data_IF_256475740910
#
_entry.id   IF_256475740910
#
_cell.length_a   1.000
_cell.length_b   1.000
_cell.length_c   1.000
_cell.angle_alpha   90.00
_cell.angle_beta   90.00
_cell.angle_gamma   90.00
#
_symmetry.space_group_name_H-M   'P 1'
#
loop_
_entity.id
_entity.type
_entity.pdbx_description
1 polymer ?
#
# COMPACT_ATOMS: atom_id res chain seq x y z
N UNK A 1 -5.74 -22.71 4.19
CA UNK A 1 -6.84 -23.12 4.89
C UNK A 1 -7.75 -23.30 4.72
N UNK A 2 -8.70 -23.79 4.65
CA UNK A 2 -10.38 -23.61 3.76
C UNK A 2 -11.26 -23.38 4.59
N UNK A 3 -11.67 -22.59 4.79
CA UNK A 3 -13.66 -21.73 5.58
C UNK A 3 -14.14 -21.50 4.95
N UNK A 4 -15.11 -21.20 6.06
CA UNK A 4 -16.20 -20.75 5.10
C UNK A 4 -16.96 -19.43 6.06
N UNK A 5 -17.31 -18.14 4.95
CA UNK A 5 -17.53 -17.19 5.45
C UNK A 5 -18.75 -17.28 5.72
N UNK A 6 -20.11 -17.85 5.69
CA UNK A 6 -21.21 -18.16 5.96
C UNK A 6 -21.97 -19.73 7.01
N UNK A 7 -20.75 -20.33 7.71
CA UNK A 7 -21.23 -21.69 7.68
C UNK A 7 -22.49 -22.18 8.18
N UNK A 8 -23.31 -21.56 8.80
CA UNK A 8 -25.12 -21.73 9.39
C UNK A 8 -25.64 -21.92 8.16
N UNK A 9 -24.98 -21.77 6.91
CA UNK A 9 -26.22 -21.78 5.48
C UNK A 9 -25.73 -23.49 5.31
N UNK A 10 -25.55 -24.45 6.05
CA UNK A 10 -25.14 -25.78 5.91
C UNK A 10 -26.74 -26.54 6.78
N UNK A 11 -27.07 -25.49 7.29
CA UNK A 11 -28.57 -25.63 8.18
C UNK A 11 -29.74 -25.45 7.12
N UNK A 12 -29.75 -25.03 5.74
CA UNK A 12 -30.72 -25.01 4.59
C UNK A 12 -30.58 -26.15 4.15
N UNK A 13 -29.82 -27.37 4.24
CA UNK A 13 -29.46 -28.68 3.52
C UNK A 13 -30.59 -29.52 3.55
N UNK A 14 -31.41 -29.65 4.63
CA UNK A 14 -32.43 -30.29 5.29
C UNK A 14 -33.88 -29.93 4.80
N UNK A 15 -33.56 -28.45 4.28
CA UNK A 15 -35.32 -27.77 4.13
C UNK A 15 -36.04 -28.55 2.79
N UNK A 16 -35.21 -28.94 1.76
CA UNK A 16 -36.27 -29.85 1.00
C UNK A 16 -37.22 -30.96 1.52
N UNK A 17 -36.01 -31.92 2.04
CA UNK A 17 -36.64 -32.68 2.83
C UNK A 17 -37.96 -32.49 3.66
N UNK A 18 -37.58 -31.66 4.70
CA UNK A 18 -38.77 -31.10 5.28
C UNK A 18 -39.97 -30.69 4.64
N UNK A 19 -39.60 -29.74 3.79
CA UNK A 19 -41.02 -29.54 2.83
C UNK A 19 -41.57 -30.48 2.36
N UNK A 20 -40.79 -31.30 1.78
CA UNK A 20 -41.59 -32.49 0.90
C UNK A 20 -42.25 -33.84 1.49
N UNK A 21 -41.81 -33.46 3.37
CA UNK A 21 -42.46 -34.53 4.08
C UNK A 21 -44.06 -33.56 4.85
N UNK A 22 -43.82 -32.24 4.93
CA UNK A 22 -44.90 -31.54 5.45
C UNK A 22 -45.77 -31.00 3.97
N UNK A 23 -45.49 -31.00 3.11
CA UNK A 23 -46.13 -30.18 1.96
C UNK A 23 -47.34 -31.55 1.47
N UNK A 24 -48.70 -31.28 2.17
CA UNK A 24 -49.65 -32.83 1.95
C UNK A 24 -49.47 -32.08 0.05
N UNK A 25 -49.16 -33.37 -0.56
CA UNK A 25 -49.28 -33.93 -2.04
C UNK A 25 -51.14 -33.57 -2.38
N UNK A 26 -51.30 -32.21 -2.48
CA UNK A 26 -52.74 -32.30 -3.19
C UNK A 26 -52.56 -32.28 -5.02
N UNK A 27 -53.50 -33.85 -4.72
CA UNK A 27 -53.48 -34.50 -5.67
C UNK A 27 -54.93 -33.77 -6.48
N UNK A 28 -54.65 -32.56 -7.52
CA UNK A 28 -55.45 -32.07 -7.86
C UNK A 28 -55.86 -32.97 -8.83
N UNK A 29 -56.76 -33.98 -8.89
CA UNK A 29 -57.52 -34.74 -9.40
C UNK A 29 -57.84 -34.41 -10.77
N UNK A 30 -56.78 -34.02 -12.15
CA UNK A 30 -57.03 -32.99 -13.33
C UNK A 30 -58.34 -34.19 -13.47
N UNK A 31 -59.17 -33.30 -13.95
CA UNK A 31 -61.15 -33.60 -14.13
C UNK A 31 -60.92 -34.22 -15.23
N UNK A 32 -60.44 -36.03 -14.92
CA UNK A 32 -61.04 -37.14 -16.28
C UNK A 32 -61.65 -36.93 -17.11
N UNK A 33 -62.26 -36.01 -17.67
CA UNK A 33 -63.39 -36.30 -18.69
C UNK A 33 -63.57 -37.67 -19.00
N UNK A 34 -64.65 -38.44 -18.13
CA UNK A 34 -65.31 -39.57 -18.63
C UNK A 34 -65.60 -39.73 -19.99
N UNK A 35 -64.98 -40.38 -20.93
CA UNK A 35 -64.87 -40.64 -22.27
C UNK A 35 -65.68 -41.67 -22.19
N UNK A 36 -67.27 -42.28 -22.96
CA UNK A 36 -67.73 -43.19 -22.82
C UNK A 36 -66.87 -44.17 -24.07
N UNK A 37 -66.67 -45.59 -22.99
CA UNK A 37 -65.81 -46.42 -24.05
C UNK A 37 -66.19 -46.96 -25.06
N UNK A 38 -67.08 -46.71 -25.06
CA UNK A 38 -67.40 -46.93 -27.45
C UNK A 38 -65.95 -46.19 -28.03
N UNK A 39 -65.59 -45.12 -27.94
CA UNK A 39 -64.77 -44.41 -28.60
C UNK A 39 -63.22 -44.61 -28.64
N UNK A 40 -62.58 -45.33 -27.53
CA UNK A 40 -61.49 -45.51 -27.47
C UNK A 40 -61.38 -47.23 -27.61
N UNK A 41 -60.60 -47.33 -28.56
CA UNK A 41 -60.28 -48.94 -29.72
C UNK A 41 -58.81 -49.38 -28.35
N UNK A 42 -59.41 -50.86 -28.45
CA UNK A 42 -58.72 -51.46 -27.25
C UNK A 42 -57.04 -51.75 -27.99
N UNK A 43 -56.29 -50.88 -27.40
CA UNK A 43 -54.97 -50.54 -27.99
C UNK A 43 -53.76 -49.64 -27.38
N UNK A 44 -54.18 -48.85 -26.50
CA UNK A 44 -53.94 -47.68 -25.97
C UNK A 44 -53.02 -48.31 -24.79
N UNK A 45 -51.12 -48.64 -24.29
CA UNK A 45 -50.85 -48.97 -23.21
C UNK A 45 -50.65 -47.69 -23.15
N UNK A 46 -51.28 -47.48 -21.52
CA UNK A 46 -50.80 -46.13 -20.71
C UNK A 46 -49.19 -46.24 -20.86
N UNK A 47 -48.75 -44.91 -21.52
CA UNK A 47 -46.99 -44.43 -21.47
C UNK A 47 -47.00 -44.50 -19.60
N UNK A 48 -46.12 -45.15 -19.73
CA UNK A 48 -45.24 -46.04 -18.19
C UNK A 48 -44.10 -44.90 -17.67
N UNK A 49 -44.55 -43.60 -17.42
CA UNK A 49 -44.09 -42.46 -17.12
C UNK A 49 -42.96 -42.89 -15.72
N UNK A 50 -42.51 -44.10 -15.73
CA UNK A 50 -41.98 -44.00 -14.68
C UNK A 50 -40.18 -43.75 -14.63
N UNK A 51 -39.63 -43.79 -15.79
CA UNK A 51 -38.26 -43.81 -16.03
C UNK A 51 -37.76 -42.18 -16.06
N UNK A 52 -38.63 -40.83 -16.38
CA UNK A 52 -38.32 -40.12 -16.46
C UNK A 52 -38.02 -38.56 -14.87
N UNK A 53 -38.75 -38.93 -14.25
CA UNK A 53 -38.62 -38.62 -12.55
C UNK A 53 -37.87 -38.63 -11.91
N UNK A 54 -36.73 -39.91 -12.15
CA UNK A 54 -35.61 -40.30 -11.21
C UNK A 54 -34.51 -39.13 -11.51
N UNK A 55 -33.94 -38.96 -12.66
CA UNK A 55 -33.04 -37.91 -13.08
C UNK A 55 -33.20 -36.56 -13.17
N UNK A 56 -34.57 -36.18 -12.85
CA UNK A 56 -34.59 -35.00 -12.27
C UNK A 56 -34.65 -34.48 -10.88
N UNK A 57 -35.03 -35.22 -10.36
CA UNK A 57 -34.75 -35.35 -8.69
C UNK A 57 -33.52 -35.20 -8.49
N UNK A 58 -32.77 -35.77 -8.91
CA UNK A 58 -30.84 -35.54 -8.64
C UNK A 58 -30.88 -34.84 -9.19
N UNK A 59 -30.74 -33.97 -9.98
CA UNK A 59 -30.86 -32.43 -10.51
C UNK A 59 -31.51 -31.61 -9.77
N UNK A 60 -32.44 -31.77 -9.34
CA UNK A 60 -32.97 -30.88 -8.31
C UNK A 60 -31.86 -30.65 -7.07
N UNK A 61 -31.78 -31.87 -6.27
CA UNK A 61 -30.92 -32.27 -5.48
C UNK A 61 -29.58 -31.82 -5.53
N UNK A 62 -28.52 -31.94 -6.59
CA UNK A 62 -27.60 -31.29 -6.89
C UNK A 62 -27.48 -29.70 -7.15
N UNK A 63 -28.81 -29.14 -7.54
CA UNK A 63 -28.98 -27.72 -7.80
C UNK A 63 -29.02 -26.80 -6.32
N UNK A 64 -29.43 -27.86 -5.30
CA UNK A 64 -29.51 -27.04 -3.73
C UNK A 64 -28.78 -27.01 -3.13
N UNK A 65 -27.64 -28.31 -2.90
CA UNK A 65 -26.45 -28.46 -2.57
C UNK A 65 -25.76 -27.53 -2.68
N UNK A 66 -25.84 -27.68 -4.43
CA UNK A 66 -24.51 -26.51 -4.84
C UNK A 66 -24.92 -24.89 -4.53
N UNK A 67 -26.10 -24.52 -4.15
CA UNK A 67 -26.62 -23.37 -3.94
C UNK A 67 -26.09 -23.16 -2.37
N UNK A 68 -26.84 -23.86 -1.50
CA UNK A 68 -26.16 -24.62 -0.10
C UNK A 68 -25.07 -24.14 -0.02
N UNK A 69 -23.88 -24.49 -0.97
CA UNK A 69 -22.57 -24.56 -0.82
C UNK A 69 -22.15 -22.92 -1.24
N UNK A 70 -22.64 -22.55 -2.19
CA UNK A 70 -22.29 -21.36 -2.69
C UNK A 70 -22.61 -20.36 -1.57
N UNK A 71 -23.59 -20.34 -0.90
CA UNK A 71 -24.00 -19.38 0.16
C UNK A 71 -23.26 -19.95 1.32
N UNK A 72 -22.64 -21.13 1.75
CA UNK A 72 -21.33 -21.00 2.19
C UNK A 72 -20.58 -19.86 2.49
N UNK A 73 -20.04 -19.92 1.08
CA UNK A 73 -19.31 -18.61 0.90
C UNK A 73 -18.20 -19.28 0.82
N UNK A 74 -17.60 -20.74 0.55
CA UNK A 74 -16.04 -21.66 0.66
C UNK A 74 -15.12 -19.97 0.27
N UNK A 75 -14.02 -20.42 0.80
CA UNK A 75 -12.76 -18.94 0.97
C UNK A 75 -11.58 -20.25 1.36
N UNK A 76 -10.41 -19.63 0.63
CA UNK A 76 -9.30 -19.98 0.67
C UNK A 76 -8.47 -18.78 0.96
N UNK A 77 -7.88 -19.09 2.52
CA UNK A 77 -6.85 -18.50 3.16
C UNK A 77 -5.63 -18.38 1.96
N UNK A 78 -5.17 -16.93 1.75
CA UNK A 78 -3.55 -16.90 0.78
C UNK A 78 -2.63 -15.97 1.99
N UNK A 79 -1.87 -16.71 1.89
CA UNK A 79 -1.12 -15.76 2.75
C UNK A 79 -0.47 -14.70 1.54
N UNK A 80 -1.29 -13.44 1.62
CA UNK A 80 -0.46 -12.84 1.07
C UNK A 80 0.87 -11.76 2.07
N UNK A 81 1.71 -11.77 1.16
CA UNK A 81 2.81 -10.82 1.82
C UNK A 81 2.02 -9.51 2.25
N UNK A 82 1.86 -9.20 3.21
CA UNK A 82 1.45 -7.54 3.35
C UNK A 82 2.70 -7.32 3.21
N UNK A 83 2.13 -5.80 2.36
CA UNK A 83 3.40 -4.78 2.51
C UNK A 83 4.42 -4.82 3.67
N UNK A 84 5.72 -5.02 3.53
CA UNK A 84 5.89 -4.77 4.88
C UNK A 84 6.16 -3.82 5.59
N UNK A 85 5.22 -3.53 6.15
CA UNK A 85 5.00 -1.98 7.20
C UNK A 85 5.92 -1.96 8.67
N UNK A 86 7.09 -1.18 8.05
CA UNK A 86 8.08 -1.09 9.44
C UNK A 86 7.48 -0.49 10.73
N UNK A 87 6.83 0.16 10.38
CA UNK A 87 6.07 1.36 10.80
C UNK A 87 6.92 2.58 11.53
N UNK A 88 7.60 2.59 10.60
CA UNK A 88 8.56 4.02 10.38
C UNK A 88 8.23 5.04 9.37
N UNK A 89 8.05 6.20 9.93
CA UNK A 89 8.12 7.28 8.96
C UNK A 89 9.43 7.92 8.78
N UNK A 90 9.57 8.16 7.52
CA UNK A 90 11.08 8.39 7.64
C UNK A 90 10.81 9.71 6.22
N UNK A 91 11.19 10.95 6.75
CA UNK A 91 11.08 12.53 5.89
C UNK A 91 12.40 13.04 5.51
N UNK A 92 12.71 13.58 4.08
CA UNK A 92 13.63 13.75 3.81
C UNK A 92 13.04 15.08 3.19
N UNK A 93 14.44 16.47 3.73
CA UNK A 93 14.10 17.28 3.82
C UNK A 93 15.81 18.00 2.89
N UNK A 94 15.35 18.36 1.70
CA UNK A 94 16.02 18.03 0.79
C UNK A 94 16.67 20.28 0.31
N UNK A 95 17.55 20.81 0.33
CA UNK A 95 17.88 22.01 0.03
C UNK A 95 18.16 22.20 -1.50
N UNK A 96 16.88 22.85 -1.97
CA UNK A 96 17.38 23.44 -3.51
C UNK A 96 17.78 25.10 -3.74
N UNK A 97 18.64 25.53 -2.17
CA UNK A 97 19.28 26.85 -3.02
C UNK A 97 19.91 26.95 -3.85
N UNK A 98 20.55 27.91 -4.31
CA UNK A 98 21.31 28.19 -5.39
C UNK A 98 22.93 27.78 -5.35
N UNK A 99 23.27 27.41 -4.42
CA UNK A 99 24.43 26.45 -3.97
C UNK A 99 24.78 25.08 -4.45
N UNK A 100 23.52 24.48 -4.63
CA UNK A 100 23.32 23.28 -5.59
C UNK A 100 23.69 23.18 -6.93
N UNK A 101 23.54 23.75 -7.47
CA UNK A 101 23.97 24.38 -8.72
C UNK A 101 25.28 23.79 -9.08
N UNK A 102 26.76 23.71 -7.98
CA UNK A 102 27.78 23.43 -8.07
C UNK A 102 28.13 22.76 -8.56
N UNK A 103 29.29 22.56 -9.57
CA UNK A 103 29.24 21.43 -9.99
C UNK A 103 30.93 21.01 -9.48
N UNK A 104 30.66 20.90 -8.43
CA UNK A 104 32.61 20.30 -7.29
C UNK A 104 32.00 18.91 -6.64
N UNK A 105 31.50 18.24 -7.46
CA UNK A 105 31.39 16.41 -6.83
C UNK A 105 31.34 15.87 -8.34
N UNK A 106 32.36 14.71 -7.93
CA UNK A 106 32.83 13.80 -9.26
C UNK A 106 31.67 12.98 -8.93
N UNK A 107 31.38 12.12 -10.08
CA UNK A 107 30.29 11.13 -10.21
C UNK A 107 30.49 10.04 -11.28
N UNK A 108 30.76 8.87 -11.39
CA UNK A 108 31.70 8.11 -12.49
C UNK A 108 32.66 9.17 -13.64
N UNK A 109 33.69 9.30 -12.78
CA UNK A 109 34.91 10.23 -13.66
C UNK A 109 34.23 11.97 -13.97
N UNK A 110 33.86 12.22 -14.31
CA UNK A 110 32.46 13.06 -14.16
C UNK A 110 32.29 13.75 -13.69
N UNK A 111 32.49 15.56 -13.28
CA UNK A 111 32.26 16.35 -12.25
C UNK A 111 30.88 16.88 -12.57
N UNK A 112 29.99 16.81 -11.91
CA UNK A 112 28.45 17.10 -11.69
C UNK A 112 27.92 18.00 -10.47
N UNK A 113 26.54 18.58 -11.31
CA UNK A 113 26.38 19.44 -9.62
C UNK A 113 25.61 18.15 -8.79
N UNK A 114 25.79 18.98 -7.09
CA UNK A 114 25.59 18.51 -6.00
C UNK A 114 24.06 18.40 -6.04
N UNK A 115 23.14 18.75 -6.86
CA UNK A 115 22.01 18.05 -7.01
C UNK A 115 21.51 17.07 -7.97
N UNK A 116 22.55 16.95 -8.78
CA UNK A 116 22.15 15.62 -9.83
C UNK A 116 22.87 14.45 -8.89
N UNK A 117 23.93 14.77 -7.96
CA UNK A 117 24.69 13.73 -6.73
C UNK A 117 23.73 12.90 -6.06
N UNK A 118 22.72 13.91 -5.26
CA UNK A 118 22.10 13.89 -4.24
C UNK A 118 20.49 13.25 -4.55
N UNK A 119 20.23 13.80 -6.35
CA UNK A 119 18.98 13.21 -6.51
C UNK A 119 19.58 11.65 -6.84
N UNK A 120 20.72 11.35 -7.66
CA UNK A 120 21.11 9.55 -7.74
C UNK A 120 20.93 8.99 -6.58
N UNK A 121 22.22 9.46 -5.68
CA UNK A 121 22.14 8.45 -3.81
C UNK A 121 20.84 8.57 -3.73
N UNK A 122 20.73 9.53 -3.36
CA UNK A 122 18.95 9.70 -2.95
C UNK A 122 17.95 8.61 -3.03
N UNK A 123 17.61 8.79 -4.61
CA UNK A 123 16.27 8.05 -5.00
C UNK A 123 17.03 6.48 -4.59
N UNK A 124 18.27 6.55 -5.36
CA UNK A 124 18.48 4.80 -4.77
C UNK A 124 18.54 4.55 -3.44
N UNK A 125 18.56 5.57 -2.42
CA UNK A 125 18.36 4.96 -0.83
C UNK A 125 16.86 5.29 -0.68
N UNK A 126 15.55 5.70 -1.14
CA UNK A 126 14.66 5.76 -0.91
C UNK A 126 13.75 4.48 -1.40
N UNK A 127 14.29 4.19 -2.84
CA UNK A 127 13.79 2.71 -3.19
C UNK A 127 14.59 1.47 -2.22
N UNK A 128 15.40 1.61 -1.28
CA UNK A 128 16.17 0.55 -0.59
C UNK A 128 15.17 0.95 0.79
N UNK A 129 13.86 1.61 1.06
CA UNK A 129 13.47 1.50 2.18
C UNK A 129 12.14 1.18 1.95
N UNK A 130 11.89 0.49 1.07
CA UNK A 130 10.55 -0.59 0.99
C UNK A 130 10.08 -1.18 1.95
N UNK A 131 8.74 -0.50 2.57
CA UNK A 131 8.02 -0.99 3.93
C UNK A 131 8.32 -0.12 4.83
N UNK A 132 9.15 0.90 4.89
CA UNK A 132 9.04 2.15 5.24
C UNK A 132 8.08 3.84 4.55
N UNK A 133 7.68 4.23 5.50
CA UNK A 133 6.80 5.40 4.61
C UNK A 133 7.18 6.49 4.71
N UNK A 134 8.02 6.81 3.59
CA UNK A 134 8.79 8.02 3.36
C UNK A 134 8.06 8.93 2.21
N UNK A 135 8.63 10.74 3.20
CA UNK A 135 8.23 11.83 2.52
C UNK A 135 9.35 12.04 2.15
N UNK A 136 9.27 13.63 1.01
CA UNK A 136 10.12 14.46 0.87
C UNK A 136 9.41 15.85 0.78
N UNK A 137 10.27 16.87 1.50
CA UNK A 137 10.25 18.14 1.32
C UNK A 137 11.15 18.97 0.79
N UNK A 138 10.99 19.67 -0.23
CA UNK A 138 12.23 20.46 -0.82
C UNK A 138 12.22 22.02 -0.17
N UNK A 139 13.59 22.66 -0.20
CA UNK A 139 13.10 23.79 0.81
C UNK A 139 14.65 24.97 -0.27
N UNK A 140 13.93 26.53 -0.29
CA UNK A 140 15.38 27.19 -0.47
C UNK A 140 14.88 28.76 0.33
N UNK A 141 13.93 29.17 -0.01
CA UNK A 141 13.43 30.79 0.69
C UNK A 141 12.27 30.27 1.35
N UNK A 142 11.91 29.49 0.44
CA UNK A 142 10.29 28.96 1.10
C UNK A 142 10.24 27.01 1.45
N UNK A 143 9.44 26.30 2.28
CA UNK A 143 9.72 25.35 2.39
C UNK A 143 8.30 24.75 1.41
N UNK A 144 8.10 23.40 0.54
CA UNK A 144 7.01 22.66 -0.14
C UNK A 144 7.26 21.33 0.02
N UNK A 145 6.20 20.35 -0.01
CA UNK A 145 6.10 18.94 -0.12
C UNK A 145 6.31 19.04 -1.40
N UNK A 146 7.52 18.26 -1.42
CA UNK A 146 7.37 17.44 -3.32
C UNK A 146 6.75 16.15 -3.13
N UNK A 147 6.65 15.12 -1.55
CA UNK A 147 6.11 14.14 -1.97
C UNK A 147 5.39 13.75 -0.32
N UNK A 148 3.90 13.53 -0.03
CA UNK A 148 3.39 13.05 1.08
C UNK A 148 4.15 11.93 1.74
N UNK A 149 4.01 11.83 2.81
CA UNK A 149 4.13 10.46 3.02
C UNK A 149 3.75 9.24 2.93
N UNK A 150 4.33 8.24 2.11
CA UNK A 150 3.77 7.46 1.17
C UNK A 150 4.68 6.31 1.24
N UNK A 151 3.86 4.92 0.71
CA UNK A 151 4.68 3.61 1.01
C UNK A 151 4.93 3.23 -0.14
N UNK A 152 4.76 3.95 -1.22
CA UNK A 152 4.79 3.72 -2.76
C UNK A 152 6.62 4.54 -2.95
N UNK A 153 7.36 4.15 -2.54
CA UNK A 153 8.82 4.59 -2.55
C UNK A 153 9.74 4.69 -4.04
N UNK A 154 8.41 3.85 -4.98
CA UNK A 154 8.98 4.77 -5.88
C UNK A 154 8.44 5.93 -6.89
N UNK A 155 7.50 6.33 -6.33
CA UNK A 155 6.92 7.04 -6.83
C UNK A 155 7.16 8.74 -5.63
N UNK A 156 7.89 8.09 -4.70
CA UNK A 156 9.06 9.55 -3.75
C UNK A 156 10.63 9.79 -4.63
N UNK A 157 10.96 8.44 -5.03
CA UNK A 157 11.72 8.86 -5.67
C UNK A 157 12.00 9.26 -6.81
N UNK A 158 10.99 9.18 -7.82
CA UNK A 158 10.28 10.13 -8.98
C UNK A 158 10.24 11.55 -8.41
N UNK A 159 9.51 11.59 -7.48
CA UNK A 159 9.56 13.18 -7.27
C UNK A 159 10.87 13.81 -6.54
N UNK A 160 11.48 12.74 -6.29
CA UNK A 160 12.91 13.70 -5.80
C UNK A 160 14.05 13.70 -7.37
N UNK A 161 13.85 12.54 -8.13
CA UNK A 161 14.45 12.84 -9.50
C UNK A 161 14.21 14.14 -10.19
N UNK A 162 12.76 14.41 -9.99
CA UNK A 162 11.98 15.97 -10.73
C UNK A 162 12.10 17.06 -10.08
N UNK A 163 12.86 17.71 -8.58
CA UNK A 163 12.87 18.66 -7.61
C UNK A 163 13.86 19.25 -8.77
N UNK A 164 13.30 20.56 -8.90
CA UNK A 164 14.60 21.53 -9.54
C UNK A 164 14.70 22.92 -8.78
N UNK A 165 16.10 23.15 -8.71
CA UNK A 165 16.16 24.73 -8.61
C UNK A 165 15.59 25.52 -9.13
N UNK A 166 15.41 26.74 -7.94
CA UNK A 166 14.76 27.89 -8.37
C UNK A 166 13.08 27.59 -8.10
N UNK A 167 12.35 27.02 -7.87
CA UNK A 167 10.54 26.70 -7.91
C UNK A 167 10.91 27.20 -6.77
N UNK A 168 11.30 27.60 -5.83
CA UNK A 168 10.98 28.02 -4.31
C UNK A 168 11.54 29.67 -3.45
N UNK A 169 12.74 29.59 -4.59
CA UNK A 169 14.28 30.47 -4.68
C UNK A 169 15.18 30.04 -4.58
N UNK A 170 16.34 31.10 -4.49
CA UNK A 170 17.62 30.75 -4.04
C UNK A 170 18.45 31.11 -2.63
N UNK A 171 17.51 31.39 -1.55
CA UNK A 171 18.51 31.66 -0.73
C UNK A 171 18.21 29.84 0.74
N UNK A 172 18.40 30.30 1.44
CA UNK A 172 18.61 29.10 2.52
C UNK A 172 17.74 29.09 3.93
N UNK A 173 16.85 28.49 3.97
CA UNK A 173 15.86 28.35 5.19
C UNK A 173 15.67 27.09 5.84
N UNK A 174 16.67 26.56 6.37
CA UNK A 174 16.73 25.44 6.99
C UNK A 174 15.31 25.14 7.84
N UNK A 175 15.15 26.04 8.50
CA UNK A 175 14.07 25.99 9.49
C UNK A 175 12.88 26.07 9.19
N UNK A 176 12.46 26.43 7.95
CA UNK A 176 11.29 26.18 7.13
C UNK A 176 11.05 24.39 6.86
N UNK A 177 12.14 23.99 6.01
CA UNK A 177 12.42 23.04 5.31
C UNK A 177 11.78 21.74 6.78
N UNK A 178 12.60 21.94 8.02
CA UNK A 178 13.03 21.02 9.07
C UNK A 178 11.20 21.05 9.37
N UNK A 179 11.11 22.32 9.37
CA UNK A 179 9.33 22.62 10.28
C UNK A 179 8.63 22.24 9.33
N UNK A 180 8.81 22.49 7.83
CA UNK A 180 7.66 21.51 7.72
C UNK A 180 7.41 20.13 7.57
N UNK A 181 9.05 19.30 7.30
CA UNK A 181 8.83 17.73 7.66
C UNK A 181 8.50 17.71 9.14
N UNK A 182 9.11 18.28 10.16
CA UNK A 182 7.97 18.11 11.69
C UNK A 182 6.41 17.93 11.62
N UNK A 183 6.18 18.84 10.95
CA UNK A 183 4.23 18.87 10.68
C UNK A 183 3.90 17.84 10.12
N UNK A 184 4.69 17.08 8.95
CA UNK A 184 4.14 15.50 8.43
C UNK A 184 4.55 14.79 9.35
N UNK A 185 5.74 14.48 10.36
CA UNK A 185 5.63 13.77 10.89
C UNK A 185 4.98 13.57 12.18
N UNK A 186 4.18 14.97 12.84
CA UNK A 186 3.99 15.07 14.53
C UNK A 186 2.79 13.97 14.61
N UNK A 187 1.78 13.98 13.70
CA UNK A 187 0.42 13.14 13.51
C UNK A 187 0.70 11.73 12.45
N UNK A 188 2.40 11.46 12.72
CA UNK A 188 2.23 10.36 11.52
C UNK A 188 2.32 9.08 12.65
N UNK A 189 1.54 8.04 12.22
CA UNK A 189 1.21 6.58 12.77
C UNK A 189 2.63 5.85 12.85
N UNK A 190 3.44 5.64 12.56
CA UNK A 190 5.33 4.82 12.86
C UNK A 190 5.22 5.20 14.03
N UNK A 191 6.30 4.09 14.36
CA UNK A 191 6.62 3.97 16.08
C UNK A 191 7.93 4.81 16.05
N UNK A 192 8.74 4.86 14.57
CA UNK A 192 9.93 5.49 15.08
C UNK A 192 9.87 6.46 13.51
N UNK A 193 10.32 8.09 13.82
CA UNK A 193 9.97 9.20 12.92
C UNK A 193 11.20 9.49 12.96
N UNK A 194 11.58 10.01 11.74
CA UNK A 194 13.20 10.13 11.21
C UNK A 194 13.01 11.03 10.12
N UNK A 195 13.82 12.26 10.61
CA UNK A 195 13.71 13.53 9.13
C UNK A 195 15.35 13.26 8.91
N UNK A 196 15.53 13.06 7.74
CA UNK A 196 17.52 13.51 6.62
C UNK A 196 17.52 14.79 6.25
N UNK A 197 17.86 15.67 6.96
CA UNK A 197 18.19 17.24 6.39
C UNK A 197 19.77 17.31 5.69
N UNK A 198 19.43 17.28 4.33
CA UNK A 198 20.54 17.82 3.09
C UNK A 198 20.13 19.43 3.09
N UNK A 199 21.57 19.93 3.49
CA UNK A 199 21.94 21.27 2.82
C UNK A 199 23.55 21.28 2.54
N UNK A 200 23.60 22.47 1.67
CA UNK A 200 25.31 23.15 1.39
C UNK A 200 25.61 23.94 2.09
N UNK A 201 24.19 24.98 2.64
CA UNK A 201 24.69 25.86 2.49
C UNK A 201 24.32 26.95 4.45
N UNK A 202 24.92 27.94 4.61
CA UNK A 202 24.10 28.54 5.96
C UNK A 202 22.79 28.90 6.23
N UNK A 203 22.35 28.83 7.00
CA UNK A 203 20.83 29.61 7.18
C UNK A 203 20.73 31.07 7.03
N UNK A 204 20.44 31.62 6.06
CA UNK A 204 20.08 32.88 5.29
C UNK A 204 18.53 33.41 5.37
N UNK A 205 17.64 32.36 5.22
CA UNK A 205 16.53 33.15 4.96
C UNK A 205 14.90 32.19 5.92
N UNK A 206 13.84 32.71 5.85
CA UNK A 206 12.97 31.75 6.86
C UNK A 206 13.22 32.72 8.10
N UNK A 207 11.55 32.85 8.86
CA UNK A 207 11.32 32.91 9.59
C UNK A 207 11.65 32.21 10.92
N UNK A 208 11.66 30.68 10.79
CA UNK A 208 11.90 30.04 12.10
C UNK A 208 13.64 29.58 12.38
N UNK A 209 13.71 29.80 13.37
CA UNK A 209 15.55 29.31 13.60
C UNK A 209 15.34 27.93 13.55
N UNK A 210 16.38 27.72 12.91
CA UNK A 210 17.19 26.21 13.02
C UNK A 210 17.28 25.61 14.15
N UNK A 211 17.77 26.46 15.42
CA UNK A 211 17.95 25.76 16.78
C UNK A 211 16.32 25.81 17.18
N UNK A 212 15.24 26.50 17.27
CA UNK A 212 14.15 26.52 18.06
C UNK A 212 13.44 25.10 17.45
N UNK A 213 13.80 24.89 15.58
CA UNK A 213 12.59 23.85 15.30
C UNK A 213 13.79 22.55 15.69
N UNK A 214 14.60 21.87 15.49
CA UNK A 214 15.75 21.71 16.55
C UNK A 214 15.43 20.94 17.56
N UNK A 215 14.48 21.97 18.45
CA UNK A 215 14.22 21.37 20.25
C UNK A 215 13.00 21.05 19.86
N UNK A 216 12.36 21.71 19.00
CA UNK A 216 10.56 21.11 18.27
C UNK A 216 10.69 19.52 18.15
N UNK A 217 11.84 19.10 17.24
CA UNK A 217 12.16 17.83 16.68
C UNK A 217 12.42 17.33 18.29
N UNK A 218 12.82 17.49 19.03
CA UNK A 218 13.03 16.30 20.30
C UNK A 218 11.83 16.14 21.03
N UNK A 219 10.87 17.17 21.10
CA UNK A 219 10.08 17.42 22.00
C UNK A 219 8.68 16.06 20.92
N UNK A 220 8.78 16.56 19.63
CA UNK A 220 7.89 15.51 19.42
C UNK A 220 8.68 14.27 19.02
N UNK A 221 9.48 13.81 19.46
CA UNK A 221 10.25 12.43 19.55
C UNK A 221 10.39 12.21 18.22
N UNK A 222 11.33 13.21 17.38
CA UNK A 222 11.48 12.94 15.78
C UNK A 222 12.88 13.21 15.60
N UNK A 223 13.78 12.18 15.58
CA UNK A 223 15.52 12.01 15.09
C UNK A 223 15.62 12.63 13.83
N UNK A 224 16.30 13.77 14.01
CA UNK A 224 17.37 14.82 12.73
C UNK A 224 18.62 14.40 12.61
N UNK A 225 18.89 13.64 11.02
CA UNK A 225 20.38 13.11 10.52
C UNK A 225 19.96 14.30 9.62
N UNK A 226 21.45 14.99 10.02
CA UNK A 226 21.61 16.02 9.12
C UNK A 226 23.14 15.56 8.51
N UNK A 227 23.20 16.05 6.88
CA UNK A 227 24.03 15.78 6.09
C UNK A 227 24.95 17.41 5.51
N UNK A 228 25.39 17.66 5.82
CA UNK A 228 26.12 18.81 5.41
C UNK A 228 27.13 19.12 4.12
N UNK A 229 26.74 19.04 3.24
CA UNK A 229 27.41 19.06 1.84
C UNK A 229 28.28 20.18 1.29
N UNK A 230 29.41 20.14 0.79
CA UNK A 230 30.45 20.94 0.36
C UNK A 230 32.24 20.68 0.69
N UNK A 231 32.57 21.67 0.18
CA UNK A 231 33.93 21.31 0.12
C UNK A 231 34.82 22.16 1.80
N UNK A 232 34.18 23.09 2.34
CA UNK A 232 34.66 23.96 2.88
C UNK A 232 33.63 24.58 4.09
N UNK A 233 34.23 24.28 5.34
CA UNK A 233 33.28 24.96 6.67
C UNK A 233 33.48 26.31 7.00
N UNK A 234 32.54 27.20 7.46
CA UNK A 234 33.01 28.28 8.15
C UNK A 234 34.20 29.05 8.94
N UNK A 235 34.46 28.05 9.78
CA UNK A 235 35.75 28.06 10.51
C UNK A 235 36.87 28.22 9.48
N UNK A 236 36.99 27.58 8.31
CA UNK A 236 38.11 27.68 7.56
C UNK A 236 38.73 29.16 6.31
N UNK A 237 37.52 30.05 6.85
CA UNK A 237 37.60 31.15 6.09
C UNK A 237 37.15 32.53 6.75
N UNK A 238 38.16 33.65 6.97
CA UNK A 238 37.94 34.90 7.40
C UNK A 238 37.24 35.73 6.16
N UNK A 239 35.79 35.71 6.16
CA UNK A 239 34.71 36.53 5.36
C UNK A 239 33.78 36.01 4.99
N UNK A 240 32.65 36.68 3.93
CA UNK A 240 31.70 36.19 3.90
C UNK A 240 32.26 35.50 2.59
N UNK A 241 31.73 34.13 2.60
CA UNK A 241 32.13 33.25 0.96
C UNK A 241 30.40 32.46 0.57
N UNK A 242 30.10 32.18 -0.05
CA UNK A 242 28.81 32.13 -0.29
C UNK A 242 28.71 30.34 -0.54
N UNK A 243 29.95 29.67 -0.19
CA UNK A 243 30.36 28.30 -0.57
C UNK A 243 30.73 27.64 0.68
N UNK A 244 30.27 28.29 2.13
CA UNK A 244 31.01 27.56 3.46
C UNK A 244 29.28 27.10 3.49
N UNK A 245 29.71 26.33 4.37
CA UNK A 245 28.82 24.77 4.95
C UNK A 245 28.57 25.42 6.44
N UNK A 246 27.50 26.12 6.87
CA UNK A 246 27.23 25.94 8.69
C UNK A 246 27.03 24.87 9.14
N UNK A 247 28.16 23.56 9.45
CA UNK A 247 28.25 22.62 9.74
C UNK A 247 27.93 22.39 11.36
N UNK A 248 28.23 23.45 11.99
CA UNK A 248 28.30 24.00 12.71
C UNK A 248 26.76 23.86 13.65
N UNK A 249 26.04 24.87 12.57
CA UNK A 249 24.43 24.84 13.02
C UNK A 249 23.57 23.22 12.39
N UNK A 250 24.57 22.88 11.37
CA UNK A 250 23.51 21.34 11.33
C UNK A 250 23.97 20.31 12.46
N UNK A 251 24.89 20.28 12.52
CA UNK A 251 25.56 19.68 14.03
C UNK A 251 24.76 19.52 15.13
N UNK A 252 24.20 21.15 15.11
CA UNK A 252 23.98 21.69 16.64
C UNK A 252 22.05 20.90 16.35
N UNK A 253 21.86 20.81 15.01
CA UNK A 253 20.17 19.93 14.97
C UNK A 253 20.43 18.91 15.50
N UNK A 254 21.42 18.09 14.56
CA UNK A 254 21.80 16.52 15.02
C UNK A 254 21.70 16.24 16.55
N UNK A 255 22.66 17.33 17.01
CA UNK A 255 22.63 16.52 18.71
C UNK A 255 21.79 16.79 19.32
N UNK A 256 20.75 17.73 19.03
CA UNK A 256 19.83 18.13 19.88
C UNK A 256 18.19 17.59 19.80
N UNK A 257 18.13 16.74 18.39
CA UNK A 257 17.11 15.88 18.37
C UNK A 257 17.08 14.21 18.57
N UNK A 258 18.66 14.37 18.89
CA UNK A 258 19.43 12.84 18.86
C UNK A 258 19.50 11.89 17.94
N UNK A 259 19.55 12.88 16.66
CA UNK A 259 20.24 12.24 15.44
C UNK A 259 21.80 11.95 15.24
N UNK A 260 22.27 12.01 14.38
CA UNK A 260 23.26 12.08 13.99
C UNK A 260 24.23 12.92 12.48
N UNK A 261 25.30 13.61 12.95
CA UNK A 261 25.55 14.62 11.64
C UNK A 261 26.61 13.94 11.13
N UNK A 262 26.22 14.52 9.64
CA UNK A 262 27.45 13.66 8.48
C UNK A 262 28.27 14.62 7.50
N UNK A 263 29.80 15.00 7.60
CA UNK A 263 30.11 15.87 6.78
C UNK A 263 30.51 15.19 5.52
N UNK A 264 30.43 15.71 4.36
CA UNK A 264 30.40 15.49 2.75
C UNK A 264 31.27 16.13 2.13
N UNK A 265 32.18 15.78 1.65
CA UNK A 265 32.91 16.23 0.93
C UNK A 265 33.46 16.03 -0.85
N UNK A 266 32.83 14.70 -0.61
CA UNK A 266 32.60 13.70 -1.88
C UNK A 266 31.68 13.06 -2.51
N UNK A 267 31.08 12.81 -2.90
CA UNK A 267 30.01 11.56 -3.57
C UNK A 267 30.48 10.33 -2.46
N UNK A 268 31.60 9.91 -2.45
CA UNK A 268 31.92 8.82 -1.80
C UNK A 268 31.93 9.18 -0.31
N UNK A 269 32.05 10.36 0.21
CA UNK A 269 31.17 10.41 1.76
C UNK A 269 29.70 10.42 1.99
N UNK A 270 29.02 10.98 0.64
CA UNK A 270 27.36 11.04 1.04
C UNK A 270 27.05 9.50 0.00
N UNK A 271 27.83 9.00 -0.14
CA UNK A 271 27.54 7.15 -0.21
C UNK A 271 27.72 6.71 1.19
N UNK A 272 28.77 7.09 1.95
CA UNK A 272 28.89 6.48 3.10
C UNK A 272 28.34 6.78 3.93
N UNK A 273 28.08 8.07 4.50
CA UNK A 273 26.78 9.06 5.40
C UNK A 273 25.17 7.85 5.18
N UNK A 274 24.82 7.83 4.00
CA UNK A 274 23.67 7.35 3.57
C UNK A 274 23.37 5.81 3.96
N UNK A 275 24.42 5.09 3.41
CA UNK A 275 24.78 3.85 4.42
C UNK A 275 25.00 3.57 5.80
N UNK A 276 25.72 4.66 6.60
CA UNK A 276 25.45 4.65 8.17
C UNK A 276 24.05 4.80 8.79
N UNK A 277 23.46 6.07 7.73
CA UNK A 277 21.96 6.29 8.20
C UNK A 277 21.19 4.78 7.63
N UNK A 278 21.27 3.65 6.62
CA UNK A 278 20.68 2.58 6.69
C UNK A 278 21.22 1.79 7.60
N UNK A 279 22.48 1.26 8.60
CA UNK A 279 22.88 1.01 9.13
C UNK A 279 22.02 1.40 10.71
N UNK A 280 21.95 2.70 11.03
CA UNK A 280 21.19 3.39 12.52
C UNK A 280 19.71 2.81 12.19
N UNK A 281 19.39 3.11 11.20
CA UNK A 281 17.90 3.45 10.99
C UNK A 281 17.60 2.01 10.09
N UNK A 282 17.31 1.02 10.41
CA UNK A 282 17.54 -0.38 9.71
C UNK A 282 15.93 -0.58 9.49
N UNK A 283 15.51 -1.30 8.29
CA UNK A 283 14.11 -1.31 7.61
C UNK A 283 13.72 -3.01 8.69
N UNK A 284 13.09 -2.58 9.70
CA UNK A 284 12.62 -4.05 10.53
C UNK A 284 11.35 -4.30 9.80
N UNK A 285 11.23 -5.57 9.16
CA UNK A 285 10.22 -6.06 8.26
C UNK A 285 8.95 -6.80 9.86
N UNK A 286 7.97 -6.05 10.18
CA UNK A 286 7.23 -6.48 11.58
C UNK A 286 5.52 -6.65 11.13
N UNK A 287 5.50 -7.02 9.58
CA UNK A 287 4.34 -7.04 9.38
C UNK A 287 3.83 -8.84 9.75
N UNK A 288 2.89 -9.02 10.46
CA UNK A 288 2.15 -9.98 10.34
C UNK A 288 1.83 -10.40 9.06
N UNK A 289 1.49 -11.84 8.75
CA UNK A 289 0.99 -12.25 7.19
C UNK A 289 0.00 -11.64 6.97
N UNK A 290 -0.50 -10.99 6.74
CA UNK A 290 -2.05 -10.09 6.13
C UNK A 290 -2.82 -11.47 4.90
N UNK A 291 -3.70 -12.12 6.01
CA UNK A 291 -4.55 -12.91 5.01
C UNK A 291 -5.41 -12.32 4.19
N UNK A 292 -5.49 -12.86 2.95
CA UNK A 292 -5.83 -12.35 1.76
C UNK A 292 -6.61 -13.46 1.51
N UNK A 293 -8.63 -13.35 1.44
CA UNK A 293 -9.58 -14.29 1.78
C UNK A 293 -9.88 -14.22 -0.24
N UNK A 294 -9.15 -15.46 -0.92
CA UNK A 294 -9.99 -15.63 -2.28
C UNK A 294 -11.45 -16.51 -1.97
N UNK A 295 -12.52 -15.77 -2.21
CA UNK A 295 -13.69 -16.58 -2.49
C UNK A 295 -13.94 -17.55 -3.59
N UNK A 296 -14.39 -18.18 -3.31
CA UNK A 296 -15.20 -19.52 -4.13
C UNK A 296 -16.11 -20.09 -4.47
N UNK A 297 -17.06 -19.15 -4.29
CA UNK A 297 -18.81 -19.14 -4.02
C UNK A 297 -18.72 -19.24 -5.56
N UNK A 298 -18.67 -18.55 -6.82
CA UNK A 298 -18.93 -18.64 -8.13
C UNK A 298 -18.77 -19.99 -8.29
N UNK A 299 -17.70 -20.76 -8.48
CA UNK A 299 -17.92 -22.46 -8.67
C UNK A 299 -19.35 -23.34 -8.45
N UNK A 300 -19.39 -23.31 -7.11
CA UNK A 300 -21.00 -24.02 -6.39
C UNK A 300 -22.34 -23.11 -6.64
N UNK A 301 -22.33 -21.65 -7.30
CA UNK A 301 -23.13 -21.13 -7.81
C UNK A 301 -23.58 -21.55 -9.72
N UNK A 302 -22.27 -21.79 -9.88
CA UNK A 302 -22.06 -22.60 -11.76
C UNK A 302 -22.64 -23.67 -12.06
N UNK A 303 -22.18 -24.48 -10.85
CA UNK A 303 -23.01 -25.73 -10.84
C UNK A 303 -24.29 -26.02 -10.16
N UNK A 304 -25.13 -24.67 -9.57
CA UNK A 304 -26.38 -24.76 -8.89
C UNK A 304 -27.18 -24.56 -10.46
N UNK A 305 -26.73 -23.27 -11.11
CA UNK A 305 -27.48 -22.97 -11.91
C UNK A 305 -27.54 -23.81 -13.11
N UNK A 306 -26.42 -24.76 -13.75
CA UNK A 306 -26.16 -25.66 -14.29
C UNK A 306 -27.30 -26.95 -14.04
N UNK A 307 -27.39 -27.37 -12.97
CA UNK A 307 -28.30 -27.88 -12.16
C UNK A 307 -29.52 -27.73 -12.45
N UNK A 308 -29.79 -26.80 -12.24
CA UNK A 308 -31.26 -25.75 -12.42
C UNK A 308 -32.04 -25.59 -13.78
N UNK A 309 -31.31 -25.57 -14.70
CA UNK A 309 -31.25 -25.30 -16.18
C UNK A 309 -31.59 -26.51 -16.71
N UNK A 310 -30.75 -27.85 -16.26
CA UNK A 310 -31.37 -28.81 -16.84
C UNK A 310 -32.22 -29.70 -15.90
N UNK A 311 -32.45 -29.17 -14.94
CA UNK A 311 -34.24 -29.71 -14.52
C UNK A 311 -35.02 -29.31 -15.54
N UNK A 312 -35.49 -27.88 -16.07
CA UNK A 312 -36.23 -27.22 -16.57
C UNK A 312 -36.21 -27.48 -18.11
N UNK A 313 -35.46 -28.03 -18.85
CA UNK A 313 -35.22 -28.37 -19.98
C UNK A 313 -35.78 -29.72 -19.77
N UNK A 314 -35.70 -30.87 -19.29
CA UNK A 314 -36.12 -32.00 -18.82
C UNK A 314 -37.70 -31.64 -18.55
N UNK A 315 -37.74 -31.13 -18.01
CA UNK A 315 -39.41 -30.49 -18.18
C UNK A 315 -40.18 -30.59 -19.09
N UNK A 316 -39.71 -29.63 -19.72
CA UNK A 316 -40.46 -29.06 -21.40
C UNK A 316 -40.24 -30.33 -22.31
N UNK A 317 -39.72 -31.24 -22.87
CA UNK A 317 -39.36 -32.47 -23.74
C UNK A 317 -40.41 -33.62 -23.80
N UNK A 318 -41.40 -33.50 -22.33
CA UNK A 318 -42.00 -34.18 -22.31
C UNK A 318 -43.43 -33.42 -22.05
N UNK A 319 -44.15 -32.36 -22.84
CA UNK A 319 -45.11 -31.74 -22.66
C UNK A 319 -46.06 -31.62 -23.99
#
# INVERSE_FOLDING_TARGET
>A
MWTFATPLAFLLLPLPFLVLRFARADRRSGGAIKVPGTIVGSGGEAPTTASATGGRKIFAWVAWVALVAALAGPQIVLPVQALPTTGRDLFLALDLSGSMERTDFSMDGATRRRLDVVRKIGSDFVRRRAGDRVGLAAFADRAYVAAEPSYDVEAVAQALDSVAIGLVGRSTAIGEGLGLALRRLADAPGKSRVVVLLSDGANNAGAATPKDVARLAKELGVRVHTIAMGPRDTTEITGYDPDVVDAETLKAIADASGGQFFRVRTTEDLQAAINSIDEIEPTRTLAPPANAWRELWPWPAGLALVAAAATAIGGRRFS
#
